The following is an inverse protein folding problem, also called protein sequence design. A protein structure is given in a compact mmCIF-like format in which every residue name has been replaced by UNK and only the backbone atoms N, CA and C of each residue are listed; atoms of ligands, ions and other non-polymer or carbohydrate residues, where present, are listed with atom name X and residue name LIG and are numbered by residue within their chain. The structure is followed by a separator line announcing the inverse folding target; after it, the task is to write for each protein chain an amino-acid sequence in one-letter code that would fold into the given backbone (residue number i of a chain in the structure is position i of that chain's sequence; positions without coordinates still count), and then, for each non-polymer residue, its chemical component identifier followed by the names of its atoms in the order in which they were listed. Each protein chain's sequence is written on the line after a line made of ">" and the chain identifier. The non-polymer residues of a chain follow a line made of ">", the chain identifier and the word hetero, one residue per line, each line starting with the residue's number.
data_IF_525033071713
#
_entry.id   IF_525033071713
#
_cell.length_a   1.000
_cell.length_b   1.000
_cell.length_c   1.000
_cell.angle_alpha   90.00
_cell.angle_beta   90.00
_cell.angle_gamma   90.00
#
_symmetry.space_group_name_H-M   'P 1'
#
loop_
_entity.id
_entity.type
_entity.pdbx_description
1 polymer ?
#
# COMPACT_ATOMS: atom_id res chain seq x y z
N UNK A 1 -13.02 5.62 6.21
CA UNK A 1 -12.97 5.70 7.92
C UNK A 1 -11.76 6.25 8.47
N UNK A 2 -11.51 7.26 9.24
CA UNK A 2 -10.63 7.57 10.18
C UNK A 2 -10.49 6.76 11.57
N UNK A 3 -9.34 6.31 11.68
CA UNK A 3 -9.26 5.02 12.89
C UNK A 3 -7.97 5.81 13.56
N UNK A 4 -8.49 6.34 15.03
CA UNK A 4 -7.92 6.83 15.88
C UNK A 4 -7.88 6.27 17.37
N UNK A 5 -8.61 4.98 17.19
CA UNK A 5 -8.49 3.98 18.23
C UNK A 5 -8.23 2.47 18.36
N UNK A 6 -7.88 1.59 19.68
CA UNK A 6 -6.93 0.27 19.19
C UNK A 6 -8.22 -0.77 18.81
N UNK A 7 -9.34 -0.51 19.87
CA UNK A 7 -10.72 -1.26 19.14
C UNK A 7 -11.05 -0.93 18.20
N UNK A 8 -10.73 0.25 16.77
CA UNK A 8 -10.92 0.40 15.32
C UNK A 8 -9.68 -0.62 14.60
N UNK A 9 -8.84 -0.43 15.34
CA UNK A 9 -7.63 -1.32 14.66
C UNK A 9 -7.73 -2.95 14.83
N UNK A 10 -8.49 -3.01 15.74
CA UNK A 10 -8.49 -4.32 16.23
C UNK A 10 -10.13 -5.00 15.34
N UNK A 11 -10.67 -4.05 15.23
CA UNK A 11 -12.24 -4.25 14.50
C UNK A 11 -11.43 -4.17 12.66
N UNK A 12 -10.83 -3.82 12.19
CA UNK A 12 -10.49 -4.12 10.62
C UNK A 12 -9.12 -5.20 10.74
N UNK A 13 -8.65 -6.18 11.91
CA UNK A 13 -7.94 -7.07 11.70
C UNK A 13 -8.95 -8.53 11.83
N UNK A 14 -9.87 -8.22 12.45
CA UNK A 14 -10.87 -9.08 12.50
C UNK A 14 -11.67 -9.25 11.44
N UNK A 15 -11.57 -8.23 10.85
CA UNK A 15 -12.74 -7.76 9.19
C UNK A 15 -11.83 -8.26 8.25
N UNK A 16 -10.13 -8.25 8.44
CA UNK A 16 -9.62 -9.34 7.24
C UNK A 16 -9.40 -10.33 7.65
N UNK A 17 -8.94 -10.85 8.56
CA UNK A 17 -9.11 -12.83 9.18
C UNK A 17 -9.97 -13.29 8.74
N UNK A 18 -11.46 -12.97 8.60
CA UNK A 18 -12.53 -13.04 8.59
C UNK A 18 -13.18 -13.54 6.46
N UNK A 19 -11.84 -13.12 6.02
CA UNK A 19 -11.92 -13.02 4.40
C UNK A 19 -11.38 -14.31 4.04
N UNK A 20 -12.04 -15.07 4.12
CA UNK A 20 -11.85 -16.65 3.67
C UNK A 20 -11.07 -16.74 2.23
N UNK A 21 -10.80 -15.63 1.54
CA UNK A 21 -10.84 -15.25 -0.07
C UNK A 21 -8.55 -15.13 0.32
N UNK A 22 -8.19 -15.30 1.40
CA UNK A 22 -6.68 -15.75 1.32
C UNK A 22 -6.49 -17.37 1.08
N UNK A 23 -7.43 -18.31 1.45
CA UNK A 23 -7.49 -19.47 0.70
C UNK A 23 -7.17 -19.95 -0.68
N UNK A 24 -5.74 -19.97 -0.99
CA UNK A 24 -5.41 -20.08 -2.26
C UNK A 24 -5.46 -18.91 -3.06
N UNK A 25 -4.87 -17.69 -3.23
CA UNK A 25 -4.03 -16.43 -3.77
C UNK A 25 -5.30 -15.99 -4.86
N UNK A 26 -6.52 -16.31 -4.30
CA UNK A 26 -7.80 -16.24 -5.62
C UNK A 26 -8.14 -14.51 -5.50
N UNK A 27 -8.08 -14.05 -4.37
CA UNK A 27 -8.30 -12.69 -4.30
C UNK A 27 -7.34 -12.13 -3.14
N UNK A 28 -6.62 -10.82 -3.21
CA UNK A 28 -6.10 -10.05 -2.42
C UNK A 28 -7.14 -9.70 -1.20
N UNK A 29 -7.24 -10.25 0.54
CA UNK A 29 -8.22 -9.41 1.25
C UNK A 29 -7.88 -7.92 1.78
N UNK A 30 -6.76 -7.39 0.96
CA UNK A 30 -6.56 -6.11 1.25
C UNK A 30 -5.32 -5.58 0.80
N UNK A 31 -5.47 -4.16 0.65
CA UNK A 31 -4.38 -2.90 -0.26
C UNK A 31 -3.82 -1.96 0.41
N UNK A 32 -2.86 -1.79 0.58
CA UNK A 32 -2.30 -1.13 1.62
C UNK A 32 -1.33 -0.07 1.22
N UNK A 33 -1.04 1.41 1.90
CA UNK A 33 -0.24 2.19 1.42
C UNK A 33 0.00 3.20 2.72
N UNK A 34 0.77 3.75 2.70
CA UNK A 34 2.14 4.14 4.14
C UNK A 34 2.13 6.03 3.96
N UNK A 35 1.84 6.95 4.66
CA UNK A 35 1.92 8.29 4.38
C UNK A 35 3.03 8.76 5.80
N UNK A 36 3.86 9.25 5.65
CA UNK A 36 4.35 9.71 6.94
C UNK A 36 5.63 11.09 6.17
N UNK A 37 6.16 11.71 7.31
CA UNK A 37 7.18 12.75 7.69
C UNK A 37 9.01 11.42 6.73
N UNK A 38 9.15 12.18 5.81
CA UNK A 38 10.14 11.61 4.84
C UNK A 38 9.87 9.63 4.45
N UNK A 39 9.04 9.05 4.51
CA UNK A 39 8.57 7.42 5.10
C UNK A 39 9.85 7.02 4.90
N UNK A 40 10.17 5.95 5.46
CA UNK A 40 11.18 5.07 5.56
C UNK A 40 12.07 5.19 7.12
N UNK A 41 13.21 3.99 7.22
CA UNK A 41 13.50 3.81 8.19
C UNK A 41 14.42 5.10 9.27
N UNK A 42 14.47 6.07 8.44
CA UNK A 42 14.77 7.36 9.07
C UNK A 42 13.94 8.18 9.54
N UNK A 43 12.61 8.28 8.35
CA UNK A 43 11.69 9.00 9.11
C UNK A 43 10.70 8.91 10.00
N UNK A 44 9.44 8.82 9.40
CA UNK A 44 8.07 7.94 10.53
C UNK A 44 6.90 7.47 9.45
N UNK A 45 6.29 6.69 10.01
CA UNK A 45 4.45 6.05 9.27
C UNK A 45 3.80 7.23 10.44
N UNK A 46 3.17 7.84 9.61
CA UNK A 46 2.02 8.80 10.23
C UNK A 46 0.64 8.30 9.97
N UNK A 47 0.49 7.95 8.87
CA UNK A 47 -0.82 7.29 8.18
C UNK A 47 -0.49 5.64 7.72
N UNK A 48 -1.61 5.11 8.01
CA UNK A 48 -1.30 3.59 7.15
C UNK A 48 -2.76 3.40 6.44
N UNK A 49 -3.05 3.40 5.75
CA UNK A 49 -4.36 3.38 4.58
C UNK A 49 -4.43 1.77 4.35
N UNK A 50 -6.01 1.32 4.61
CA UNK A 50 -5.75 0.04 4.50
C UNK A 50 -7.40 -0.42 4.19
N UNK A 51 -7.34 -0.81 2.66
CA UNK A 51 -8.76 -1.09 2.16
C UNK A 51 -8.97 -2.66 2.34
N UNK A 52 -10.08 -3.12 3.00
CA UNK A 52 -10.20 -4.44 3.22
C UNK A 52 -11.37 -4.58 1.48
N UNK A 53 -11.01 -5.90 1.34
CA UNK A 53 -11.90 -6.32 0.02
C UNK A 53 -12.42 -7.62 0.04
N UNK A 54 -13.45 -7.64 0.51
CA UNK A 54 -14.47 -8.67 0.27
C UNK A 54 -14.85 -9.35 -1.09
N UNK A 55 -15.10 -8.50 -1.68
CA UNK A 55 -15.36 -8.30 -3.22
C UNK A 55 -15.55 -7.34 -3.55
N UNK A 56 -15.72 -7.40 -5.16
CA UNK A 56 -16.18 -6.19 -5.67
C UNK A 56 -18.07 -5.24 -5.02
N UNK A 57 -17.47 -4.00 -4.76
CA UNK A 57 -18.54 -2.95 -4.57
C UNK A 57 -19.09 -3.82 -3.11
N UNK A 58 -18.09 -4.21 -2.72
CA UNK A 58 -17.85 -4.04 -0.95
C UNK A 58 -16.77 -3.80 -0.12
N UNK A 59 -16.31 -3.46 -1.20
CA UNK A 59 -14.44 -2.61 -0.35
C UNK A 59 -14.81 -1.72 0.83
N UNK A 60 -13.78 -1.57 1.61
CA UNK A 60 -14.11 -0.88 2.93
C UNK A 60 -12.64 -0.22 2.96
N UNK A 61 -12.48 1.49 3.00
CA UNK A 61 -11.32 1.87 3.45
C UNK A 61 -11.09 2.58 4.44
N UNK A 62 -10.25 2.50 5.03
CA UNK A 62 -9.41 2.84 6.61
C UNK A 62 -8.25 3.14 6.40
N UNK A 63 -7.85 4.83 6.94
CA UNK A 63 -6.96 5.79 7.23
C UNK A 63 -7.03 5.73 8.85
N UNK A 64 -5.62 4.55 9.21
CA UNK A 64 -5.23 4.33 10.17
C UNK A 64 -4.15 5.51 10.95
N UNK A 65 -5.01 5.89 12.45
CA UNK A 65 -3.38 6.97 12.73
C UNK A 65 -2.74 6.07 13.43
N UNK A 66 -1.48 5.93 13.28
CA UNK A 66 -0.28 5.24 12.54
C UNK A 66 0.56 6.51 14.30
N UNK A 67 0.96 7.73 13.81
CA UNK A 67 1.03 8.81 14.48
C UNK A 67 0.71 8.49 15.99
N UNK A 68 -0.74 8.60 16.04
CA UNK A 68 -0.95 8.69 17.40
C UNK A 68 -1.41 7.89 18.31
N UNK A 69 -1.78 6.04 17.58
CA UNK A 69 -1.65 5.18 17.94
C UNK A 69 -0.20 4.17 18.31
N UNK A 70 0.86 4.74 17.24
CA UNK A 70 1.97 4.32 17.44
C UNK A 70 2.18 3.03 17.35
N UNK A 71 3.16 2.26 18.50
CA UNK A 71 3.96 1.07 18.13
C UNK A 71 2.23 -0.10 18.73
N UNK A 72 1.44 0.52 19.42
CA UNK A 72 0.33 -0.28 20.07
C UNK A 72 -1.01 -0.57 18.94
N UNK A 73 -0.75 0.37 17.76
CA UNK A 73 -1.57 0.14 16.27
C UNK A 73 -1.21 -1.50 15.97
N UNK A 74 0.03 -1.83 16.22
CA UNK A 74 0.68 -3.09 15.27
C UNK A 74 0.50 -4.52 16.38
N UNK A 75 0.51 -4.22 17.37
CA UNK A 75 0.64 -4.74 18.95
C UNK A 75 -1.04 -5.51 19.42
N UNK A 76 -1.71 -4.44 19.27
CA UNK A 76 -3.47 -4.56 19.56
C UNK A 76 -4.03 -6.16 19.49
N UNK A 77 -4.27 -7.06 19.87
CA UNK A 77 -4.89 -8.21 19.40
C UNK A 77 -6.48 -8.17 19.25
N UNK A 78 -7.26 -8.65 18.20
CA UNK A 78 -8.71 -8.85 18.06
C UNK A 78 -9.27 -9.92 18.70
N UNK A 79 -10.43 -10.06 18.46
CA UNK A 79 -11.48 -11.00 19.10
C UNK A 79 -10.78 -12.77 18.57
N UNK A 80 -10.30 -12.46 17.15
CA UNK A 80 -9.95 -13.46 16.55
C UNK A 80 -8.09 -13.96 17.01
N UNK A 81 -7.44 -13.48 18.10
CA UNK A 81 -6.24 -13.73 18.28
C UNK A 81 -5.26 -12.86 17.73
N UNK A 82 -5.44 -12.18 16.45
CA UNK A 82 -4.64 -11.95 15.63
C UNK A 82 -4.27 -10.34 16.35
N UNK A 83 -3.33 -9.98 15.90
CA UNK A 83 -2.83 -8.15 15.93
C UNK A 83 -2.71 -8.07 14.40
N UNK A 84 -2.63 -6.25 14.10
CA UNK A 84 -2.19 -5.66 12.86
C UNK A 84 -1.00 -6.86 12.45
N UNK A 85 0.45 -6.88 13.59
CA UNK A 85 1.53 -7.25 12.91
C UNK A 85 1.26 -8.72 12.41
N UNK A 86 0.24 -9.27 13.53
CA UNK A 86 0.63 -10.86 12.89
C UNK A 86 0.15 -10.72 11.70
N UNK A 87 -1.18 -9.91 11.22
CA UNK A 87 -2.17 -9.97 9.48
C UNK A 87 -0.89 -9.77 8.46
N UNK A 88 0.11 -8.44 8.82
CA UNK A 88 0.91 -7.96 8.14
C UNK A 88 2.03 -9.21 7.82
N UNK A 89 2.54 -10.01 8.81
CA UNK A 89 3.77 -10.63 8.64
C UNK A 89 3.34 -12.81 8.08
N UNK A 90 2.32 -12.41 8.08
CA UNK A 90 1.30 -13.76 7.43
C UNK A 90 1.68 -14.11 6.15
N UNK A 91 2.42 -14.74 5.90
CA UNK A 91 2.75 -15.25 4.33
C UNK A 91 1.69 -15.70 3.80
N UNK A 92 0.56 -16.17 3.96
CA UNK A 92 -0.88 -16.98 3.61
C UNK A 92 -1.81 -15.80 3.25
N UNK A 93 -1.50 -14.61 4.03
CA UNK A 93 -2.44 -13.42 4.13
C UNK A 93 -1.93 -12.44 2.89
N UNK A 94 -2.60 -12.29 1.53
CA UNK A 94 -1.97 -11.52 0.55
C UNK A 94 -1.86 -9.93 0.91
N UNK A 95 -1.00 -9.24 0.73
CA UNK A 95 -1.19 -8.13 1.03
C UNK A 95 -1.11 -6.79 -0.16
N UNK A 96 -1.15 -6.20 -0.92
CA UNK A 96 -1.12 -5.47 -2.35
C UNK A 96 -0.65 -4.29 -2.09
N UNK A 97 0.75 -3.91 -2.20
CA UNK A 97 1.32 -2.51 -1.95
C UNK A 97 1.23 -2.29 -4.04
N UNK A 98 1.27 -1.02 -4.05
CA UNK A 98 1.45 -0.03 -4.93
C UNK A 98 3.30 0.57 -4.63
N UNK A 99 4.45 0.01 -5.25
CA UNK A 99 6.03 -0.11 -4.98
C UNK A 99 6.22 -0.23 -3.58
N UNK A 100 6.21 -1.27 -2.82
CA UNK A 100 6.56 -1.89 -1.45
C UNK A 100 7.67 -1.31 -0.91
N UNK A 101 8.85 -0.73 -1.47
CA UNK A 101 9.91 -0.50 -0.68
C UNK A 101 10.31 0.15 -0.09
N UNK A 102 9.97 1.38 0.26
CA UNK A 102 9.69 2.81 1.20
C UNK A 102 8.50 2.00 2.44
N UNK A 103 7.27 1.02 2.30
CA UNK A 103 6.34 0.81 2.97
C UNK A 103 7.30 -0.09 4.13
N UNK A 104 8.08 -0.99 3.31
CA UNK A 104 8.25 -2.31 3.93
C UNK A 104 9.74 -1.74 4.63
N UNK A 105 10.33 -0.74 4.35
CA UNK A 105 11.52 -0.29 4.84
C UNK A 105 11.18 0.49 6.55
N UNK A 106 10.22 1.02 6.32
CA UNK A 106 9.39 1.82 7.03
C UNK A 106 8.39 0.83 8.14
N UNK A 107 8.26 0.17 7.73
CA UNK A 107 7.55 -0.88 8.64
C UNK A 107 8.43 -1.83 9.68
N UNK A 108 9.69 -2.41 8.75
CA UNK A 108 10.49 -3.01 9.60
C UNK A 108 11.36 -2.26 10.46
N UNK A 109 12.31 -1.18 9.89
CA UNK A 109 12.75 -0.10 11.26
C UNK A 109 12.33 0.27 11.78
N UNK A 110 10.88 1.13 11.74
CA UNK A 110 10.29 1.80 13.39
C UNK A 110 9.47 0.85 14.09
N UNK A 111 8.58 -0.20 13.30
CA UNK A 111 7.64 -0.86 14.17
C UNK A 111 8.16 -2.51 14.27
N UNK A 112 9.56 -3.05 13.55
CA UNK A 112 9.88 -4.14 13.72
C UNK A 112 8.93 -5.18 12.93
N UNK A 113 8.08 -4.70 11.87
CA UNK A 113 7.36 -5.63 11.38
C UNK A 113 7.81 -6.34 9.98
N UNK A 114 8.28 -7.54 10.19
CA UNK A 114 8.77 -8.19 9.16
C UNK A 114 7.42 -8.94 8.22
N UNK A 115 7.47 -7.74 7.12
CA UNK A 115 6.21 -7.67 6.23
C UNK A 115 6.30 -8.96 5.00
N UNK A 116 5.57 -9.97 4.85
CA UNK A 116 5.39 -11.39 4.35
C UNK A 116 3.99 -11.00 3.56
N UNK A 117 4.12 -12.32 2.12
CA UNK A 117 2.88 -12.36 1.47
C UNK A 117 2.55 -11.06 0.77
N UNK A 118 3.27 -10.45 0.13
CA UNK A 118 2.94 -8.91 -0.46
C UNK A 118 2.94 -9.21 -1.92
N UNK A 119 2.27 -8.71 -2.90
CA UNK A 119 2.23 -8.43 -4.37
C UNK A 119 2.31 -6.95 -4.25
N UNK A 120 3.84 -6.50 -5.69
CA UNK A 120 3.63 -5.28 -5.59
C UNK A 120 2.95 -4.89 -7.42
N UNK A 121 2.01 -3.95 -7.09
CA UNK A 121 0.87 -3.95 -8.02
C UNK A 121 2.22 -3.10 -9.52
N UNK A 122 3.12 -2.45 -8.90
CA UNK A 122 4.28 -1.36 -9.80
C UNK A 122 4.85 -2.80 -11.18
N UNK A 123 5.24 -3.87 -9.78
CA UNK A 123 5.80 -5.10 -10.87
C UNK A 123 4.76 -5.89 -11.89
N UNK A 124 3.22 -6.52 -11.14
CA UNK A 124 2.17 -6.44 -11.82
C UNK A 124 2.62 -6.05 -13.35
N UNK A 125 2.72 -4.49 -13.41
CA UNK A 125 2.21 -3.39 -14.15
C UNK A 125 3.38 -3.76 -15.42
N UNK A 126 4.57 -3.95 -15.00
CA UNK A 126 6.19 -4.38 -15.39
C UNK A 126 5.62 -5.54 -16.37
N UNK A 127 5.30 -6.66 -15.72
CA UNK A 127 5.23 -8.25 -16.23
C UNK A 127 4.08 -8.40 -17.17
N UNK A 128 2.96 -7.45 -16.63
CA UNK A 128 1.96 -7.36 -17.83
C UNK A 128 2.57 -6.11 -19.31
N UNK A 129 2.91 -5.90 -19.39
CA UNK A 129 3.54 -5.25 -20.61
C UNK A 129 4.47 -6.42 -21.79
N UNK A 130 3.85 -6.20 -23.37
CA UNK A 130 4.15 -7.49 -24.19
C UNK A 130 5.89 -7.43 -24.45
N UNK A 131 6.80 -6.21 -24.20
CA UNK A 131 7.83 -5.96 -24.84
C UNK A 131 9.02 -5.55 -23.96
N UNK A 132 9.72 -6.21 -24.13
CA UNK A 132 10.68 -6.17 -23.29
C UNK A 132 11.52 -4.57 -23.05
N UNK A 133 11.58 -4.04 -23.70
CA UNK A 133 12.06 -2.58 -24.06
C UNK A 133 11.42 -1.96 -23.09
N UNK A 134 10.03 -2.12 -23.37
CA UNK A 134 9.10 -1.86 -22.33
C UNK A 134 9.05 -1.69 -20.83
N UNK A 135 9.61 -2.51 -20.60
CA UNK A 135 10.04 -3.78 -18.71
C UNK A 135 11.23 -2.95 -18.43
N UNK A 136 11.76 -2.26 -19.14
CA UNK A 136 12.96 -1.73 -18.73
C UNK A 136 12.96 -0.76 -17.46
N UNK A 137 11.81 0.32 -17.17
CA UNK A 137 11.49 1.20 -16.86
C UNK A 137 10.60 0.54 -15.82
N UNK A 138 10.23 0.68 -14.20
CA UNK A 138 8.59 1.02 -13.85
C UNK A 138 7.93 1.87 -13.84
N UNK A 139 6.32 1.76 -13.83
CA UNK A 139 5.83 3.09 -13.93
C UNK A 139 5.20 3.61 -12.50
N UNK A 140 4.98 4.78 -12.77
CA UNK A 140 3.89 5.24 -11.69
C UNK A 140 2.73 5.16 -11.40
N UNK A 141 2.10 5.44 -10.19
CA UNK A 141 0.81 5.15 -9.78
C UNK A 141 0.09 5.74 -11.19
N UNK A 142 0.28 6.78 -11.66
CA UNK A 142 -0.20 7.94 -12.21
C UNK A 142 -0.34 7.15 -13.55
N UNK A 143 0.98 6.71 -13.99
CA UNK A 143 0.91 6.38 -15.44
C UNK A 143 -0.04 5.11 -15.56
N UNK A 144 0.30 3.54 -14.46
CA UNK A 144 -0.66 2.75 -14.28
C UNK A 144 -2.18 2.62 -13.84
N UNK A 145 -2.17 4.08 -13.65
CA UNK A 145 -4.06 4.58 -13.57
C UNK A 145 -4.68 4.84 -15.03
N UNK A 146 -3.96 5.13 -15.81
CA UNK A 146 -4.60 5.38 -17.74
C UNK A 146 -5.17 4.00 -18.09
N UNK A 147 -4.44 3.25 -17.49
CA UNK A 147 -4.68 1.64 -18.24
C UNK A 147 -6.02 0.69 -17.61
N UNK A 148 -6.46 1.41 -16.66
CA UNK A 148 -7.82 1.09 -15.49
C UNK A 148 -8.74 1.58 -16.23
N UNK A 149 -9.92 0.25 -16.26
CA UNK A 149 -11.09 0.80 -17.00
C UNK A 149 -12.22 2.09 -16.03
N UNK A 150 -11.44 3.60 -15.74
CA UNK A 150 -12.34 3.78 -15.43
C UNK A 150 -13.13 5.08 -16.03
N UNK A 151 -14.22 5.32 -15.14
CA UNK A 151 -15.32 6.30 -16.06
C UNK A 151 -14.57 7.67 -16.39
N UNK A 152 -14.76 9.02 -17.18
CA UNK A 152 -13.95 9.77 -16.64
C UNK A 152 -13.81 11.13 -15.81
N UNK A 153 -15.67 11.36 -15.51
CA UNK A 153 -15.81 11.28 -14.12
C UNK A 153 -14.93 10.65 -12.96
N UNK A 154 -14.70 8.87 -12.95
CA UNK A 154 -13.84 8.98 -11.92
C UNK A 154 -12.49 9.44 -12.00
N UNK A 155 -11.67 9.12 -12.97
CA UNK A 155 -10.33 9.52 -13.45
C UNK A 155 -10.12 11.34 -13.23
N UNK A 156 -11.12 12.06 -13.34
CA UNK A 156 -11.23 13.68 -12.72
C UNK A 156 -11.51 13.48 -11.62
N UNK A 157 -12.06 12.98 -10.86
CA UNK A 157 -12.01 12.81 -9.36
C UNK A 157 -10.92 12.96 -8.66
N UNK A 158 -10.37 11.44 -9.12
CA UNK A 158 -8.94 10.89 -8.65
C UNK A 158 -7.90 11.74 -9.04
N UNK A 159 -8.12 12.63 -9.96
CA UNK A 159 -6.41 13.58 -10.35
C UNK A 159 -6.98 14.84 -9.24
N UNK A 160 -7.93 15.26 -9.43
CA UNK A 160 -8.43 16.26 -8.17
C UNK A 160 -8.56 16.19 -6.97
N UNK A 161 -8.60 14.78 -6.62
CA UNK A 161 -8.24 14.26 -4.84
C UNK A 161 -6.20 14.15 -4.66
N UNK A 162 -5.27 13.79 -5.94
CA UNK A 162 -4.40 13.67 -5.90
C UNK A 162 -3.30 15.34 -5.92
N UNK A 163 -4.05 16.00 -6.50
CA UNK A 163 -3.92 17.62 -6.95
C UNK A 163 -3.43 17.92 -5.58
N UNK A 164 -4.83 18.14 -5.02
CA UNK A 164 -5.60 18.36 -3.65
C UNK A 164 -4.41 17.99 -2.54
N UNK A 165 -4.45 16.82 -2.48
CA UNK A 165 -3.39 16.60 -1.22
C UNK A 165 -1.91 16.57 -1.53
N UNK A 166 -1.36 16.63 -2.82
CA UNK A 166 0.04 16.58 -2.86
C UNK A 166 0.16 18.22 -2.96
N UNK A 167 -0.80 19.16 -3.21
CA UNK A 167 -0.34 20.40 -2.96
C UNK A 167 0.00 20.61 -1.38
N UNK A 168 -0.73 20.33 -0.45
CA UNK A 168 -0.63 20.28 1.18
C UNK A 168 0.74 19.42 1.53
N UNK A 169 1.11 18.07 1.06
CA UNK A 169 2.11 18.08 1.74
C UNK A 169 3.19 17.43 0.43
N UNK A 170 3.14 18.05 -0.16
CA UNK A 170 4.86 18.13 -1.36
C UNK A 170 5.33 19.47 -1.27
N UNK A 171 6.65 19.48 -0.55
CA UNK A 171 7.37 20.90 -0.37
C UNK A 171 7.28 21.71 -1.75
N UNK A 172 7.48 20.73 -2.97
CA UNK A 172 7.82 21.24 -4.05
C UNK A 172 6.22 22.18 -4.76
N UNK A 173 5.50 21.92 -3.95
CA UNK A 173 4.12 22.42 -4.05
C UNK A 173 3.49 24.00 -2.83
N UNK A 174 4.40 23.68 -2.28
CA UNK A 174 4.05 24.60 -1.08
C UNK A 174 3.41 23.86 0.03
N UNK A 175 3.55 22.96 0.04
CA UNK A 175 3.39 21.45 0.69
C UNK A 175 4.37 21.18 2.08
N UNK A 176 4.49 20.60 2.85
CA UNK A 176 4.99 19.96 3.55
C UNK A 176 4.71 18.71 4.25
N UNK A 177 5.66 17.59 4.12
CA UNK A 177 5.29 16.22 4.93
C UNK A 177 4.96 16.14 6.27
N UNK A 178 4.95 16.56 6.80
CA UNK A 178 4.31 17.48 8.28
C UNK A 178 2.47 17.54 8.89
N UNK A 179 1.97 17.91 6.97
CA UNK A 179 0.65 17.78 7.28
C UNK A 179 0.02 16.63 7.55
N UNK A 180 0.79 14.96 7.09
CA UNK A 180 0.43 14.08 7.90
C UNK A 180 0.21 13.66 9.23
N UNK A 181 1.28 14.61 9.79
CA UNK A 181 1.01 14.52 11.55
C UNK A 181 -0.21 15.58 12.02
N UNK A 182 -0.88 16.45 11.44
CA UNK A 182 -1.69 17.25 11.78
C UNK A 182 -2.78 16.82 12.19
N UNK A 183 -3.52 17.00 13.44
CA UNK A 183 -5.15 16.86 14.19
C UNK A 183 -5.54 18.19 14.08
N UNK A 184 -6.83 17.89 13.94
CA UNK A 184 -7.56 16.77 13.01
C UNK A 184 -7.05 16.77 11.69
N UNK A 185 -6.88 15.89 11.16
CA UNK A 185 -6.25 15.49 9.79
C UNK A 185 -7.32 16.24 8.42
N UNK A 186 -6.44 16.98 7.94
CA UNK A 186 -7.41 17.64 6.89
C UNK A 186 -8.26 16.66 5.87
N UNK A 187 -9.30 16.87 5.41
CA UNK A 187 -9.85 16.17 4.90
C UNK A 187 -9.69 16.11 3.54
N UNK A 188 -8.74 16.58 2.58
CA UNK A 188 -8.06 16.45 1.89
C UNK A 188 -6.86 15.37 1.39
N UNK A 189 -6.58 15.46 2.68
CA UNK A 189 -5.13 14.40 3.12
C UNK A 189 -5.80 12.90 3.41
N UNK A 190 -7.10 12.84 3.93
CA UNK A 190 -8.08 11.67 3.89
C UNK A 190 -8.39 11.10 2.88
N UNK A 191 -8.86 12.55 1.97
CA UNK A 191 -9.20 11.69 0.83
C UNK A 191 -8.07 11.30 -0.70
N UNK A 192 -6.78 11.99 -0.46
CA UNK A 192 -5.56 11.99 -0.76
C UNK A 192 -5.42 10.24 -0.61
N UNK A 193 -4.95 9.78 0.86
CA UNK A 193 -4.96 8.60 1.27
C UNK A 193 -5.94 7.45 0.69
N UNK A 194 -7.28 7.90 0.83
CA UNK A 194 -7.69 7.13 0.61
C UNK A 194 -8.14 6.73 -1.59
N UNK A 195 -7.54 7.65 -1.85
CA UNK A 195 -7.56 7.27 -3.44
C UNK A 195 -6.11 6.78 -3.56
N UNK A 196 -5.08 6.77 -2.87
CA UNK A 196 -3.80 5.72 -3.15
C UNK A 196 -4.32 4.05 -3.26
N UNK A 197 -5.38 4.23 -2.43
CA UNK A 197 -6.04 2.40 -2.23
C UNK A 197 -6.80 2.30 -3.17
N UNK A 198 -8.19 3.25 -3.27
CA UNK A 198 -9.14 2.71 -4.13
C UNK A 198 -9.49 1.93 -5.33
N UNK A 199 -8.57 2.26 -6.22
CA UNK A 199 -8.41 1.38 -7.37
C UNK A 199 -7.53 0.64 -7.55
N UNK A 200 -6.78 0.34 -6.79
CA UNK A 200 -6.04 -0.92 -6.44
C UNK A 200 -6.79 -2.45 -7.18
N UNK A 201 -7.57 -2.50 -6.52
CA UNK A 201 -8.00 -3.83 -6.53
C UNK A 201 -8.65 -3.93 -8.03
N UNK A 202 -8.95 -2.83 -8.65
CA UNK A 202 -8.94 -2.90 -10.47
C UNK A 202 -7.69 -2.81 -10.93
N UNK A 203 -6.87 -2.03 -10.43
CA UNK A 203 -5.59 -2.32 -11.26
C UNK A 203 -5.00 -3.70 -11.10
N UNK A 204 -5.33 -4.42 -9.78
CA UNK A 204 -4.63 -5.86 -9.78
C UNK A 204 -5.21 -6.92 -10.41
N UNK A 205 -6.80 -6.97 -10.63
CA UNK A 205 -7.64 -7.33 -11.97
C UNK A 205 -6.77 -7.26 -13.21
N UNK A 206 -6.93 -6.08 -13.30
CA UNK A 206 -6.17 -5.57 -15.09
C UNK A 206 -5.01 -6.02 -15.21
N UNK A 207 -3.59 -6.00 -14.09
CA UNK A 207 -2.31 -6.54 -14.26
C UNK A 207 -2.36 -8.03 -14.07
N UNK A 208 -3.15 -8.73 -14.07
CA UNK A 208 -2.94 -10.09 -13.60
C UNK A 208 -3.20 -10.98 -14.30
N UNK A 209 -1.44 -11.63 -14.32
CA UNK A 209 -0.61 -12.65 -15.46
C UNK A 209 -1.37 -13.54 -15.69
N UNK A 210 -1.68 -14.11 -17.01
CA UNK A 210 -2.34 -15.51 -17.67
C UNK A 210 -0.98 -16.41 -17.23
N UNK A 211 -0.35 -16.33 -17.28
CA UNK A 211 0.61 -17.58 -17.15
C UNK A 211 1.11 -17.51 -15.91
N UNK A 212 1.77 -18.99 -14.96
CA UNK A 212 2.13 -18.94 -14.05
C UNK A 212 3.55 -18.33 -14.12
N UNK A 213 4.54 -18.53 -15.02
CA UNK A 213 5.80 -18.00 -15.02
C UNK A 213 6.05 -16.67 -14.54
N UNK A 214 5.02 -15.66 -15.05
CA UNK A 214 5.28 -14.63 -14.69
C UNK A 214 4.30 -14.18 -13.24
N UNK A 215 3.42 -14.80 -13.16
CA UNK A 215 2.99 -14.50 -11.36
C UNK A 215 3.98 -14.97 -10.42
N UNK A 216 4.64 -16.35 -11.00
CA UNK A 216 5.56 -16.78 -9.95
C UNK A 216 7.23 -15.94 -10.19
N UNK A 217 7.37 -15.13 -11.29
CA UNK A 217 8.43 -14.04 -11.09
C UNK A 217 8.11 -12.90 -10.32
N UNK A 218 6.86 -12.43 -10.75
CA UNK A 218 5.74 -11.34 -9.56
C UNK A 218 6.28 -11.74 -8.01
N UNK A 219 5.90 -12.53 -7.69
CA UNK A 219 5.74 -13.33 -6.74
C UNK A 219 7.42 -13.08 -5.66
N UNK A 220 8.25 -13.50 -6.96
CA UNK A 220 9.47 -13.85 -6.16
C UNK A 220 10.78 -12.09 -6.14
N UNK A 221 10.22 -11.07 -7.58
CA UNK A 221 10.29 -10.23 -7.13
C UNK A 221 9.71 -8.89 -6.28
N UNK A 222 8.35 -9.56 -6.12
CA UNK A 222 7.84 -8.73 -4.79
C UNK A 222 8.34 -8.97 -3.33
N UNK A 223 8.81 -10.39 -3.45
CA UNK A 223 9.48 -11.01 -2.09
C UNK A 223 11.01 -10.77 -1.87
N UNK A 224 11.59 -10.20 -2.89
CA UNK A 224 13.16 -9.54 -3.44
C UNK A 224 12.97 -8.22 -3.28
N UNK A 225 12.12 -7.51 -2.99
CA UNK A 225 11.78 -5.80 -2.37
C UNK A 225 11.88 -5.99 -1.14
N UNK A 226 10.97 -6.60 -0.86
CA UNK A 226 11.10 -6.42 0.53
C UNK A 226 12.10 -7.06 1.64
N UNK A 227 12.77 -8.17 0.98
CA UNK A 227 13.88 -8.26 1.78
C UNK A 227 15.00 -7.19 1.44
N UNK A 228 15.02 -6.57 0.59
CA UNK A 228 16.17 -5.61 -0.09
C UNK A 228 15.80 -4.49 0.82
N UNK A 229 14.70 -3.82 0.96
CA UNK A 229 14.06 -2.55 1.41
C UNK A 229 14.75 -2.70 2.97
N UNK A 230 14.49 -4.23 3.49
CA UNK A 230 14.96 -4.37 4.84
C UNK A 230 16.19 -4.87 5.61
N UNK A 231 17.43 -4.66 4.64
CA UNK A 231 18.49 -4.64 4.54
C UNK A 231 19.14 -3.47 4.91
N UNK A 232 20.25 -3.70 5.82
CA UNK A 232 21.43 -2.56 6.16
C UNK A 232 21.78 -1.46 4.90
N UNK A 233 21.87 -1.88 4.42
CA UNK A 233 22.28 -0.77 2.90
C UNK A 233 21.41 -0.59 1.95
N UNK A 234 20.29 -0.30 2.22
CA UNK A 234 18.96 0.06 1.26
C UNK A 234 19.33 1.47 1.49
N UNK A 235 18.83 2.07 -0.14
CA UNK A 235 19.37 3.47 0.10
C UNK A 235 17.54 3.86 -0.80
N UNK A 236 16.72 4.59 0.41
CA UNK A 236 15.36 4.66 -0.17
C UNK A 236 15.25 5.74 -1.35
N UNK A 237 16.63 6.72 -1.19
CA UNK A 237 16.45 7.89 -2.40
C UNK A 237 17.37 6.86 -3.66
N UNK A 238 17.70 5.82 -3.94
CA UNK A 238 18.63 5.67 -5.12
C UNK A 238 17.70 5.99 -6.40
N UNK A 239 18.64 6.25 -7.59
CA UNK A 239 18.10 6.25 -8.97
C UNK A 239 18.16 4.98 -9.30
N UNK A 240 18.76 3.96 -9.19
CA UNK A 240 17.91 2.33 -9.57
C UNK A 240 16.61 2.43 -8.93
N UNK A 241 15.62 3.14 -8.45
CA UNK A 241 14.40 2.70 -8.25
C UNK A 241 13.77 2.12 -9.57
N UNK A 242 13.89 3.32 -10.35
CA UNK A 242 12.93 3.41 -11.82
C UNK A 242 13.68 2.11 -12.65
N UNK A 243 14.12 1.49 -12.12
CA UNK A 243 14.35 0.16 -13.31
C UNK A 243 13.50 -1.13 -12.58
N UNK A 244 13.71 -1.71 -13.88
CA UNK A 244 12.88 -3.35 -13.52
C UNK A 244 13.76 -4.18 -12.73
N UNK A 245 13.39 -5.36 -12.42
CA UNK A 245 14.12 -6.16 -12.02
C UNK A 245 14.28 -7.09 -13.62
#
# INVERSE_FOLDING_TARGET
>A
EFINTLAGVTGIVDFVDRQDTWKRDIQPPMYVDLEGENLGRNGSISLMTVLVYPGEGLEHIYVIDIYTLGRAAFDAVGERGKSLKNILEAPEILKVFFDVRNDSDALFFLYGVNLRGVRDLQLMDSASRPNAENRKFVSGLAKCMEFVPLTGAQKAEWNLCKDQGDRLWNPEKGGSYSVFNTRPLPAEILRYCAGDVAYLPAMYKKYASQTNRWRDFVVEASRKRVAESQAAGYQPQGRDRALSP
#
